data_IF_354877511985
#
_entry.id   IF_354877511985
#
_cell.length_a   1.000
_cell.length_b   1.000
_cell.length_c   1.000
_cell.angle_alpha   90.00
_cell.angle_beta   90.00
_cell.angle_gamma   90.00
#
_symmetry.space_group_name_H-M   'P 1'
#
loop_
_entity.id
_entity.type
_entity.pdbx_description
1 polymer ?
#
# COMPACT_ATOMS: atom_id res chain seq x y z
N UNK A 1 14.99 4.77 1.70
CA UNK A 1 14.21 5.48 2.21
C UNK A 1 12.52 6.02 1.72
N UNK A 2 11.70 5.84 2.28
CA UNK A 2 10.52 6.06 1.97
C UNK A 2 9.80 7.01 2.22
N UNK A 3 9.05 8.14 1.57
CA UNK A 3 8.19 8.94 1.06
C UNK A 3 6.42 8.50 1.51
N UNK A 4 5.65 8.55 2.48
CA UNK A 4 4.32 8.50 2.12
C UNK A 4 3.75 10.32 1.94
N UNK A 5 3.21 10.30 0.26
CA UNK A 5 2.48 11.34 0.26
C UNK A 5 0.92 10.73 0.58
N UNK A 6 0.03 11.76 1.13
CA UNK A 6 -1.44 11.79 1.10
C UNK A 6 -1.56 13.17 0.66
N UNK A 7 -3.03 13.28 0.55
CA UNK A 7 -3.86 14.48 0.85
C UNK A 7 -3.27 15.79 1.95
N UNK A 8 -3.05 15.56 2.67
CA UNK A 8 -2.82 16.34 3.69
C UNK A 8 -1.02 17.03 3.77
N UNK A 9 -0.17 15.91 2.86
CA UNK A 9 1.14 16.08 3.11
C UNK A 9 2.17 15.06 2.36
N UNK A 10 3.38 15.39 2.78
CA UNK A 10 4.72 14.04 2.40
C UNK A 10 5.36 13.94 3.88
N UNK A 11 4.99 12.59 4.33
CA UNK A 11 5.68 12.50 5.63
C UNK A 11 7.13 11.25 5.46
N UNK A 12 7.55 11.12 6.06
CA UNK A 12 9.16 10.21 5.83
C UNK A 12 8.42 8.49 6.87
N UNK A 13 8.96 7.90 5.89
CA UNK A 13 8.34 6.50 6.52
C UNK A 13 9.86 6.29 7.05
N UNK A 14 10.47 5.69 8.44
CA UNK A 14 11.60 5.12 8.47
C UNK A 14 11.51 3.84 9.05
N UNK A 15 10.56 2.87 9.78
CA UNK A 15 10.47 2.53 10.66
C UNK A 15 8.75 2.05 10.95
N UNK A 16 8.95 0.90 11.79
CA UNK A 16 7.48 0.56 12.69
C UNK A 16 6.35 1.23 13.39
N UNK A 17 7.26 2.50 13.98
CA UNK A 17 6.11 3.49 14.57
C UNK A 17 5.55 4.27 13.37
N UNK A 18 6.65 4.83 12.52
CA UNK A 18 6.80 5.66 11.29
C UNK A 18 4.87 5.05 10.37
N UNK A 19 5.03 3.51 10.53
CA UNK A 19 3.90 2.72 9.94
C UNK A 19 2.97 2.82 10.72
N UNK A 20 2.91 2.51 11.39
CA UNK A 20 1.36 2.65 12.58
C UNK A 20 0.68 3.61 12.48
N UNK A 21 1.95 5.27 12.91
CA UNK A 21 0.96 6.35 12.87
C UNK A 21 0.57 6.56 11.16
N UNK A 22 1.32 6.10 10.06
CA UNK A 22 1.13 6.56 8.35
C UNK A 22 -0.32 5.84 8.29
N UNK A 23 -0.89 4.02 9.00
CA UNK A 23 -1.96 3.76 9.10
C UNK A 23 -3.36 4.31 9.73
N UNK A 24 -2.74 4.80 11.13
CA UNK A 24 -3.30 5.53 11.73
C UNK A 24 -4.48 6.61 11.16
N UNK A 25 -3.41 7.64 10.60
CA UNK A 25 -3.64 8.81 9.47
C UNK A 25 -4.47 8.51 8.91
N UNK A 26 -4.26 7.27 7.88
CA UNK A 26 -4.87 6.87 6.86
C UNK A 26 -6.14 6.10 6.83
N UNK A 27 -6.65 5.68 8.16
CA UNK A 27 -7.98 5.86 8.98
C UNK A 27 -9.15 6.69 8.51
N UNK A 28 -8.43 7.81 8.62
CA UNK A 28 -9.09 9.33 8.39
C UNK A 28 -8.49 9.49 7.42
N UNK A 29 -7.79 9.95 6.59
CA UNK A 29 -7.28 10.37 5.00
C UNK A 29 -7.62 9.15 3.63
N UNK A 30 -7.95 8.10 3.98
CA UNK A 30 -8.40 7.19 3.15
C UNK A 30 -7.33 6.67 2.22
N UNK A 31 -6.04 7.32 1.90
CA UNK A 31 -5.09 6.93 1.18
C UNK A 31 -3.62 7.52 1.27
N UNK A 32 -2.59 6.72 0.82
CA UNK A 32 -1.20 7.27 0.28
C UNK A 32 -1.12 6.94 -0.39
N UNK A 33 0.19 7.41 -1.22
CA UNK A 33 1.26 6.66 -2.17
C UNK A 33 2.96 6.30 -1.40
N UNK A 34 3.18 6.09 -1.29
CA UNK A 34 4.36 5.00 -0.58
C UNK A 34 5.50 5.16 -1.70
N UNK A 35 6.56 5.99 -1.65
CA UNK A 35 7.65 5.95 -3.07
C UNK A 35 8.89 5.73 -1.87
N UNK A 36 9.41 4.50 -2.58
CA UNK A 36 10.87 4.37 -2.17
C UNK A 36 12.11 5.07 -2.75
N UNK A 37 13.02 5.89 -2.56
CA UNK A 37 13.42 6.28 -3.06
C UNK A 37 14.73 6.16 -3.66
N UNK A 38 15.03 4.95 -3.32
CA UNK A 38 16.42 3.92 -3.61
C UNK A 38 15.99 2.77 -4.64
N UNK A 39 14.92 3.00 -5.16
CA UNK A 39 14.36 1.93 -5.84
C UNK A 39 13.27 2.85 -6.79
N UNK A 40 13.05 3.76 -7.61
CA UNK A 40 12.05 4.86 -7.52
C UNK A 40 11.01 4.40 -8.69
N UNK A 41 11.95 3.11 -9.34
CA UNK A 41 10.96 2.10 -10.30
C UNK A 41 9.71 1.47 -9.71
N UNK A 42 9.82 1.13 -8.06
CA UNK A 42 8.83 0.82 -7.62
C UNK A 42 8.17 1.73 -6.58
N UNK A 43 7.03 1.50 -7.13
CA UNK A 43 6.27 2.44 -6.22
C UNK A 43 5.00 1.49 -5.68
N UNK A 44 4.45 1.66 -4.87
CA UNK A 44 3.69 1.41 -3.69
C UNK A 44 2.06 2.69 -3.20
N UNK A 45 1.06 2.35 -3.76
CA UNK A 45 -0.31 2.53 -3.10
C UNK A 45 -0.80 2.07 -2.61
N UNK A 46 -0.99 2.81 -1.21
CA UNK A 46 -2.02 2.18 0.07
C UNK A 46 -3.35 2.96 0.30
N UNK A 47 -3.98 2.00 0.31
CA UNK A 47 -5.29 2.62 0.74
C UNK A 47 -5.94 1.71 1.94
N UNK A 48 -6.64 2.87 2.79
CA UNK A 48 -7.44 2.68 3.94
C UNK A 48 -8.98 3.13 4.31
N UNK A 49 -9.44 1.49 4.97
CA UNK A 49 -11.40 2.07 5.03
C UNK A 49 -11.76 1.40 6.14
N UNK A 50 -11.71 1.84 7.52
CA UNK A 50 -12.17 1.13 8.64
C UNK A 50 -10.97 0.19 9.25
N UNK A 51 -10.86 -1.13 9.40
CA UNK A 51 -9.78 -2.08 9.72
C UNK A 51 -8.98 -2.84 8.50
N UNK A 52 -9.78 -2.57 7.18
CA UNK A 52 -8.99 -3.13 6.26
C UNK A 52 -8.30 -1.97 5.13
N UNK A 53 -7.53 -2.34 4.43
CA UNK A 53 -7.10 -1.52 3.29
C UNK A 53 -6.63 -2.03 2.01
N UNK A 54 -6.20 -1.95 1.14
CA UNK A 54 -5.53 -2.61 0.09
C UNK A 54 -4.15 -1.53 -0.52
N UNK A 55 -3.01 -2.46 -1.04
CA UNK A 55 -1.85 -2.19 -1.47
C UNK A 55 -1.76 -2.63 -2.56
N UNK A 56 -1.31 -1.20 -3.78
CA UNK A 56 -1.17 -1.60 -5.21
C UNK A 56 0.43 -1.25 -5.38
N UNK A 57 0.97 -2.30 -5.20
CA UNK A 57 2.93 -2.38 -6.07
C UNK A 57 2.53 -2.17 -8.14
N UNK A 58 3.41 -1.49 -8.19
CA UNK A 58 3.90 -1.12 -9.89
C UNK A 58 5.10 -1.33 -9.64
N UNK A 59 6.07 -2.01 -11.04
CA UNK A 59 7.48 -2.16 -11.02
C UNK A 59 7.40 -2.32 -12.80
N UNK A 60 8.78 -1.99 -13.00
CA UNK A 60 8.35 -1.50 -14.89
C UNK A 60 8.71 -3.06 -15.42
N UNK A 61 9.35 -3.95 -14.67
CA UNK A 61 9.20 -5.79 -15.15
C UNK A 61 8.73 -6.29 -15.14
N UNK A 62 7.38 -6.31 -13.63
CA UNK A 62 6.51 -7.37 -13.64
C UNK A 62 5.33 -6.54 -13.59
N UNK A 63 5.09 -5.20 -13.74
CA UNK A 63 3.82 -4.67 -14.11
C UNK A 63 3.20 -4.16 -12.68
N UNK A 64 1.76 -4.13 -13.02
CA UNK A 64 1.11 -3.90 -11.66
C UNK A 64 0.65 -5.32 -10.80
N UNK A 65 0.57 -4.63 -9.39
CA UNK A 65 0.27 -6.38 -8.62
C UNK A 65 -0.83 -5.73 -7.56
N UNK A 66 -2.04 -5.81 -7.32
CA UNK A 66 -2.60 -5.67 -6.00
C UNK A 66 -2.41 -6.86 -4.95
N UNK A 67 -2.73 -6.61 -3.62
CA UNK A 67 -2.84 -7.41 -3.09
C UNK A 67 -3.93 -7.93 -3.00
N UNK A 68 -4.17 -9.38 -2.49
CA UNK A 68 -5.34 -10.25 -2.41
C UNK A 68 -6.06 -10.75 -1.08
N UNK A 69 -7.49 -10.50 -1.04
CA UNK A 69 -7.72 -10.61 0.12
C UNK A 69 -9.61 -10.84 0.07
N UNK A 70 -10.00 -10.36 1.38
CA UNK A 70 -11.71 -10.67 1.09
C UNK A 70 -12.45 -9.79 0.98
N UNK A 71 -11.56 -8.70 0.46
CA UNK A 71 -12.18 -7.21 0.24
C UNK A 71 -13.03 -7.36 -0.77
N UNK A 72 -14.14 -5.94 -1.47
CA UNK A 72 -15.36 -6.52 -1.53
C UNK A 72 -15.50 -6.42 -2.96
N UNK A 73 -16.55 -7.47 -3.52
CA UNK A 73 -17.01 -7.99 -4.79
C UNK A 73 -17.05 -6.95 -5.63
N UNK A 74 -17.28 -5.43 -5.44
CA UNK A 74 -17.13 -4.67 -6.01
C UNK A 74 -15.79 -3.60 -6.16
N UNK A 75 -14.63 -3.40 -7.39
CA UNK A 75 -13.91 -2.64 -7.23
C UNK A 75 -13.35 -1.73 -6.78
N UNK A 76 -13.40 -1.63 -5.37
CA UNK A 76 -12.90 0.04 -4.48
C UNK A 76 -11.76 1.27 -5.25
N UNK A 77 -12.46 2.08 -4.85
CA UNK A 77 -11.33 3.06 -5.29
C UNK A 77 -10.73 3.92 -4.26
N UNK A 78 -9.34 4.21 -3.95
CA UNK A 78 -8.24 4.64 -3.44
C UNK A 78 -7.68 5.65 -4.28
N UNK A 79 -7.08 6.90 -3.63
CA UNK A 79 -6.12 7.80 -4.35
C UNK A 79 -6.33 7.75 -5.64
N UNK A 80 -7.70 7.60 -5.82
CA UNK A 80 -8.38 8.28 -7.17
C UNK A 80 -7.85 7.06 -8.06
N UNK A 81 -7.68 5.78 -7.69
CA UNK A 81 -6.83 4.35 -8.42
C UNK A 81 -8.30 3.65 -8.26
N UNK A 82 -8.15 2.39 -9.13
CA UNK A 82 -9.11 1.72 -9.19
C UNK A 82 -8.65 0.41 -8.85
N UNK A 83 -8.49 -0.25 -7.43
CA UNK A 83 -8.44 -1.65 -7.07
C UNK A 83 -8.91 -3.05 -7.84
N UNK A 84 -8.71 -4.11 -8.28
CA UNK A 84 -9.25 -5.08 -8.31
C UNK A 84 -10.18 -5.75 -7.36
N UNK A 85 -11.34 -6.54 -7.48
CA UNK A 85 -12.27 -6.99 -6.61
C UNK A 85 -10.83 -8.04 -5.43
N UNK A 86 -11.72 -7.86 -4.51
CA UNK A 86 -10.75 -9.09 -3.49
C UNK A 86 -9.49 -8.38 -3.36
N UNK A 87 -9.33 -7.38 -3.22
CA UNK A 87 -7.87 -6.36 -2.87
C UNK A 87 -7.83 -6.40 -1.71
N UNK A 88 -9.01 -6.22 -0.75
CA UNK A 88 -8.54 -5.26 0.63
C UNK A 88 -8.40 -6.92 1.71
N UNK A 89 -7.17 -6.45 2.02
CA UNK A 89 -6.63 -7.37 3.37
C UNK A 89 -7.05 -6.48 4.66
N UNK A 90 -6.27 -7.23 5.70
CA UNK A 90 -6.38 -6.80 7.22
C UNK A 90 -5.18 -6.04 7.43
N UNK A 91 -5.74 -4.41 8.08
CA UNK A 91 -4.65 -3.33 8.37
C UNK A 91 -3.10 -3.85 8.68
N UNK A 92 -3.31 -5.02 9.94
CA UNK A 92 -2.28 -5.33 10.33
C UNK A 92 -1.21 -6.20 9.12
N UNK A 93 -2.05 -6.72 8.50
CA UNK A 93 -1.35 -7.86 7.22
C UNK A 93 -0.56 -6.79 6.57
N UNK A 94 -1.29 -5.42 6.17
CA UNK A 94 -0.91 -4.04 5.57
C UNK A 94 0.15 -3.32 6.04
N UNK A 95 0.30 -3.44 7.64
CA UNK A 95 1.45 -2.95 8.06
C UNK A 95 2.36 -3.83 7.64
N UNK A 96 2.69 -5.07 7.97
CA UNK A 96 3.51 -6.01 7.62
C UNK A 96 4.01 -5.82 6.43
N UNK A 97 3.17 -5.64 5.28
CA UNK A 97 3.63 -5.69 4.20
C UNK A 97 4.72 -4.11 3.64
N UNK A 98 4.01 -3.08 4.69
CA UNK A 98 4.94 -2.02 4.35
C UNK A 98 5.84 -1.70 4.64
N UNK A 99 6.32 -2.59 6.36
CA UNK A 99 7.37 -3.05 6.85
C UNK A 99 8.21 -3.76 5.66
N UNK A 100 8.00 -4.86 5.35
CA UNK A 100 8.70 -5.55 3.85
C UNK A 100 9.11 -4.59 3.09
N UNK A 101 8.23 -3.75 2.00
CA UNK A 101 8.66 -3.36 1.43
C UNK A 101 9.49 -2.05 1.95
N UNK A 102 9.82 -1.39 3.22
CA UNK A 102 10.89 -0.34 3.64
C UNK A 102 11.71 -1.42 3.48
N UNK A 103 12.17 -2.40 4.40
CA UNK A 103 13.36 -3.10 4.49
C UNK A 103 13.80 -3.35 2.83
N UNK A 104 13.14 -3.54 2.07
CA UNK A 104 13.22 -4.20 0.68
C UNK A 104 13.88 -3.58 -0.37
N UNK A 105 12.47 -2.38 -0.67
CA UNK A 105 12.45 -1.94 -1.58
C UNK A 105 11.44 -2.75 -2.79
N UNK A 106 11.47 -3.73 -2.42
CA UNK A 106 10.76 -5.34 -3.17
C UNK A 106 9.28 -5.34 -2.99
N UNK A 107 8.37 -6.11 -3.95
CA UNK A 107 7.34 -6.50 -3.80
C UNK A 107 7.33 -7.27 -2.17
N UNK A 108 6.25 -6.81 -1.37
CA UNK A 108 6.26 -7.61 -0.27
C UNK A 108 5.74 -9.02 -0.53
N UNK A 109 6.65 -10.17 0.33
CA UNK A 109 6.32 -11.57 0.38
C UNK A 109 4.94 -12.04 1.27
N UNK A 110 4.82 -11.30 2.16
CA UNK A 110 3.96 -11.56 3.29
C UNK A 110 2.61 -11.99 2.98
N UNK A 111 1.55 -11.21 2.10
CA UNK A 111 0.66 -10.68 1.91
C UNK A 111 0.48 -11.89 0.12
N UNK A 112 -0.55 -12.54 -0.29
CA UNK A 112 -1.29 -13.06 -1.69
C UNK A 112 -1.13 -11.73 -2.57
N UNK A 113 -0.96 -11.79 -3.98
CA UNK A 113 -1.15 -10.92 -4.86
C UNK A 113 -2.00 -11.65 -5.92
N UNK A 114 -2.73 -10.35 -6.74
CA UNK A 114 -3.30 -10.89 -8.07
C UNK A 114 -2.47 -9.70 -9.00
N UNK A 115 -2.36 -10.45 -10.44
CA UNK A 115 -1.51 -9.39 -11.23
C UNK A 115 -3.05 -8.38 -11.99
N UNK A 116 -2.50 -7.14 -11.63
CA UNK A 116 -3.52 -6.07 -12.61
C UNK A 116 -3.60 -5.78 -14.07
N UNK A 117 -4.51 -6.72 -14.85
CA UNK A 117 -4.69 -6.54 -16.23
C UNK A 117 -5.44 -5.13 -16.38
#
# INVERSE_FOLDING_TARGET
MIQAHHRTGVDEVRGTEDVRRLLDLLSVAEDATLVHRDTPDNRVWVGVRGDRGAMLFTDVFTGSWASLGEGPRQRPRYAGVRFPTHCEIPVADLAVAIEEFLATGQRPTRVPWQQVR
#
